data_IF_877196851277
#
_entry.id   IF_877196851277
#
_cell.length_a   1.000
_cell.length_b   1.000
_cell.length_c   1.000
_cell.angle_alpha   90.00
_cell.angle_beta   90.00
_cell.angle_gamma   90.00
#
_symmetry.space_group_name_H-M   'P 1'
#
loop_
_entity.id
_entity.type
_entity.pdbx_description
1 polymer ?
#
# COMPACT_ATOMS: atom_id res chain seq x y z
N UNK A 1 -49.06 13.59 36.37
CA UNK A 1 -49.42 14.20 34.81
C UNK A 1 -47.99 14.32 34.21
N UNK A 2 -47.29 13.19 32.95
CA UNK A 2 -46.78 14.04 32.54
C UNK A 2 -46.91 14.74 31.22
N UNK A 3 -46.41 15.64 30.52
CA UNK A 3 -46.04 16.14 29.29
C UNK A 3 -44.85 16.62 28.71
N UNK A 4 -45.01 15.48 27.29
CA UNK A 4 -43.88 14.69 26.57
C UNK A 4 -43.51 16.27 25.93
N UNK A 5 -42.29 16.78 25.35
CA UNK A 5 -41.61 16.68 24.10
C UNK A 5 -41.98 17.72 23.09
N UNK A 6 -40.65 17.67 22.28
CA UNK A 6 -40.14 18.21 21.02
C UNK A 6 -39.92 19.96 20.81
N UNK A 7 -38.96 20.46 20.43
CA UNK A 7 -39.02 21.53 19.56
C UNK A 7 -38.43 21.16 18.50
N UNK A 8 -38.21 20.85 17.51
CA UNK A 8 -37.78 20.94 16.43
C UNK A 8 -36.90 21.79 15.54
N UNK A 9 -35.82 21.11 15.16
CA UNK A 9 -34.46 21.33 14.35
C UNK A 9 -35.55 22.38 13.06
N UNK A 10 -35.52 23.32 12.33
CA UNK A 10 -35.77 23.47 10.84
C UNK A 10 -34.35 23.98 10.38
N UNK A 11 -34.36 23.87 9.14
CA UNK A 11 -33.57 24.48 8.65
C UNK A 11 -33.51 25.99 8.22
N UNK A 12 -32.69 26.40 7.15
CA UNK A 12 -32.49 27.58 6.31
C UNK A 12 -30.97 27.63 5.42
N UNK A 13 -31.74 27.13 4.15
CA UNK A 13 -30.64 27.34 2.87
C UNK A 13 -31.07 28.03 2.30
N UNK A 14 -30.52 29.35 2.02
CA UNK A 14 -30.45 30.23 0.58
C UNK A 14 -29.24 31.53 0.52
N UNK A 15 -28.96 31.37 -0.41
CA UNK A 15 -28.01 32.50 -1.47
C UNK A 15 -27.09 32.86 -0.82
N UNK A 16 -26.04 32.75 -2.00
CA UNK A 16 -26.03 33.43 -3.04
C UNK A 16 -24.79 33.31 -4.29
N UNK A 17 -25.11 32.87 -5.28
CA UNK A 17 -24.64 33.12 -6.49
C UNK A 17 -24.23 34.90 -7.40
N UNK A 18 -22.76 34.90 -7.39
CA UNK A 18 -22.42 35.77 -8.00
C UNK A 18 -21.14 35.42 -9.08
N UNK A 19 -21.66 35.73 -10.22
CA UNK A 19 -20.77 35.18 -11.41
C UNK A 19 -19.94 36.22 -11.92
N UNK A 20 -18.80 36.11 -12.36
CA UNK A 20 -17.70 36.67 -12.94
C UNK A 20 -17.18 35.52 -13.99
N UNK A 21 -17.73 36.10 -15.27
CA UNK A 21 -17.06 35.68 -16.45
C UNK A 21 -15.84 36.81 -16.98
N UNK A 22 -15.02 35.34 -17.18
CA UNK A 22 -14.29 35.99 -18.50
C UNK A 22 -13.22 34.76 -19.31
N UNK A 23 -13.62 34.74 -21.07
CA UNK A 23 -13.27 34.24 -21.78
C UNK A 23 -13.09 34.93 -23.43
N UNK A 24 -12.10 34.99 -23.83
CA UNK A 24 -11.68 34.27 -24.96
C UNK A 24 -10.17 33.54 -24.98
N UNK A 25 -10.37 32.53 -25.68
CA UNK A 25 -10.32 32.07 -27.25
C UNK A 25 -8.87 32.55 -27.82
N UNK A 26 -7.92 31.52 -28.14
CA UNK A 26 -8.20 30.05 -29.05
C UNK A 26 -6.77 29.27 -29.47
N UNK A 27 -6.56 28.18 -29.61
CA UNK A 27 -5.81 27.69 -30.56
C UNK A 27 -4.27 27.34 -30.07
N UNK A 28 -4.14 26.03 -29.81
CA UNK A 28 -3.17 25.16 -29.66
C UNK A 28 -2.89 23.80 -29.95
N UNK A 29 -3.61 23.17 -31.05
CA UNK A 29 -3.03 21.07 -31.03
C UNK A 29 -1.53 21.05 -30.64
N UNK A 30 -1.23 20.00 -29.40
CA UNK A 30 -0.33 19.53 -29.69
C UNK A 30 -0.06 18.71 -28.90
N UNK A 31 0.00 17.11 -29.47
CA UNK A 31 -0.09 16.01 -28.29
C UNK A 31 1.27 15.92 -28.09
N UNK A 32 1.23 15.67 -26.85
CA UNK A 32 3.00 15.01 -26.39
C UNK A 32 2.75 13.74 -25.66
N UNK A 33 2.75 12.98 -25.87
CA UNK A 33 3.24 11.35 -25.14
C UNK A 33 4.06 12.07 -24.02
N UNK A 34 4.08 12.13 -22.77
CA UNK A 34 5.13 11.96 -21.73
C UNK A 34 5.24 10.79 -21.47
N UNK A 35 6.01 10.67 -21.89
CA UNK A 35 6.75 8.67 -21.61
C UNK A 35 7.49 9.15 -20.36
N UNK A 36 6.87 8.01 -19.52
CA UNK A 36 7.59 7.56 -19.00
C UNK A 36 8.85 7.69 -18.11
N UNK A 37 9.07 8.68 -17.34
CA UNK A 37 10.69 9.19 -16.78
C UNK A 37 11.15 8.07 -15.93
N UNK A 38 11.67 7.04 -15.66
CA UNK A 38 12.00 6.71 -14.92
C UNK A 38 13.79 6.98 -14.34
N UNK A 39 13.28 7.91 -13.47
CA UNK A 39 14.74 8.70 -12.81
C UNK A 39 15.60 7.67 -12.01
N UNK A 40 16.74 7.20 -13.11
CA UNK A 40 17.61 6.75 -12.53
C UNK A 40 19.22 7.72 -11.71
N UNK A 41 18.32 8.21 -10.70
CA UNK A 41 19.63 8.95 -9.39
C UNK A 41 20.88 8.75 -9.44
N UNK A 42 21.59 7.98 -9.88
CA UNK A 42 23.30 7.19 -9.22
C UNK A 42 24.06 9.05 -8.77
N UNK A 43 24.44 9.22 -7.50
CA UNK A 43 24.99 9.57 -6.83
C UNK A 43 25.71 8.68 -6.07
N UNK A 44 27.09 9.31 -6.65
CA UNK A 44 28.21 8.24 -5.42
C UNK A 44 28.63 8.80 -4.84
N UNK A 45 28.48 8.16 -4.03
CA UNK A 45 29.07 8.58 -2.11
C UNK A 45 29.73 7.15 -1.98
N UNK A 46 31.08 7.28 -1.30
CA UNK A 46 31.46 6.17 -0.29
C UNK A 46 30.76 5.77 0.39
N UNK A 47 30.23 4.69 0.83
CA UNK A 47 29.56 3.90 1.85
C UNK A 47 28.88 2.66 1.13
N UNK A 48 28.74 1.88 2.25
CA UNK A 48 27.91 0.53 1.80
C UNK A 48 27.18 0.59 0.47
N UNK A 49 27.84 -0.40 -0.52
CA UNK A 49 26.73 -0.37 -1.67
C UNK A 49 25.47 -0.36 -1.93
N UNK A 50 24.72 0.58 -1.65
CA UNK A 50 22.96 0.48 -1.41
C UNK A 50 22.74 -0.26 -3.08
N UNK A 51 22.38 -1.50 -2.90
CA UNK A 51 21.43 -1.73 -4.21
C UNK A 51 20.42 -1.45 -4.24
N UNK A 52 19.95 -0.27 -4.88
CA UNK A 52 18.58 0.83 -5.89
C UNK A 52 18.20 -0.26 -6.20
N UNK A 53 17.00 -0.89 -5.49
CA UNK A 53 16.01 -1.61 -6.31
C UNK A 53 15.17 -0.27 -7.14
N UNK A 54 15.09 -1.30 -8.16
CA UNK A 54 13.38 -0.44 -8.94
C UNK A 54 12.49 0.04 -8.28
N UNK A 55 12.11 1.02 -8.13
CA UNK A 55 10.89 1.81 -7.13
C UNK A 55 9.58 1.89 -7.95
N UNK A 56 8.71 1.15 -7.15
CA UNK A 56 7.49 1.58 -7.56
C UNK A 56 6.36 2.02 -6.71
N UNK A 57 5.66 3.14 -6.62
CA UNK A 57 4.69 4.07 -5.76
C UNK A 57 3.44 4.25 -5.58
N UNK A 58 3.00 4.12 -4.07
CA UNK A 58 1.46 3.75 -4.23
C UNK A 58 1.35 4.73 -3.08
N UNK A 59 0.44 5.52 -3.80
CA UNK A 59 -0.52 6.50 -2.87
C UNK A 59 -2.18 6.27 -2.54
N UNK A 60 -2.23 5.50 -1.23
CA UNK A 60 -3.29 4.78 -0.73
C UNK A 60 -4.69 5.86 -1.09
N UNK A 61 -5.11 7.09 -0.67
CA UNK A 61 -5.17 8.37 -1.25
C UNK A 61 -5.67 8.14 -2.54
N UNK A 62 -4.93 8.10 -3.44
CA UNK A 62 -5.27 8.23 -4.56
C UNK A 62 -6.26 7.27 -5.14
N UNK A 63 -6.64 6.77 -4.54
CA UNK A 63 -7.88 5.11 -5.21
C UNK A 63 -7.18 4.16 -5.90
N UNK A 64 -8.19 3.48 -6.25
CA UNK A 64 -8.35 2.53 -7.34
C UNK A 64 -7.36 2.57 -8.98
N UNK A 65 -7.76 3.35 -8.89
CA UNK A 65 -6.55 3.91 -10.06
C UNK A 65 -4.84 3.69 -9.74
N UNK A 66 -4.82 4.44 -9.04
CA UNK A 66 -2.83 4.50 -8.46
C UNK A 66 -2.82 2.86 -8.04
N UNK A 67 -3.55 2.16 -6.85
CA UNK A 67 -3.51 0.88 -6.61
C UNK A 67 -3.24 -0.03 -8.14
N UNK A 68 -4.31 0.08 -8.71
CA UNK A 68 -4.01 -0.97 -9.75
C UNK A 68 -2.66 -0.74 -11.00
N UNK A 69 -1.94 0.95 -11.16
CA UNK A 69 -1.18 1.52 -11.64
C UNK A 69 0.15 0.31 -10.89
N UNK A 70 0.49 0.73 -9.38
CA UNK A 70 1.07 0.20 -8.95
C UNK A 70 1.17 -1.51 -9.57
N UNK A 71 0.19 -2.34 -9.33
CA UNK A 71 0.34 -4.20 -9.67
C UNK A 71 0.75 -4.03 -10.90
N UNK A 72 0.23 -3.04 -11.55
CA UNK A 72 0.73 -3.18 -13.20
C UNK A 72 2.25 -2.82 -13.54
N UNK A 73 2.62 -1.50 -12.86
CA UNK A 73 4.50 -1.63 -13.13
C UNK A 73 5.17 -2.67 -12.33
N UNK A 74 4.51 -3.42 -10.82
CA UNK A 74 5.16 -4.44 -10.36
C UNK A 74 5.06 -5.25 -11.55
N UNK A 75 4.00 -5.88 -12.18
CA UNK A 75 3.52 -6.78 -12.94
C UNK A 75 4.94 -6.58 -14.13
N UNK A 76 4.95 -5.54 -14.64
CA UNK A 76 5.70 -5.11 -15.89
C UNK A 76 7.56 -5.30 -15.49
N UNK A 77 7.83 -5.03 -14.46
CA UNK A 77 9.14 -5.26 -13.91
C UNK A 77 9.28 -6.50 -13.72
N UNK A 78 8.72 -7.36 -13.26
CA UNK A 78 8.49 -8.52 -13.42
C UNK A 78 8.94 -9.58 -14.26
N UNK A 79 8.14 -9.11 -15.83
CA UNK A 79 8.19 -9.18 -16.90
C UNK A 79 9.48 -8.85 -17.57
N UNK A 80 10.19 -7.91 -17.45
CA UNK A 80 11.22 -7.29 -18.37
C UNK A 80 12.46 -7.03 -17.46
N UNK A 81 12.79 -7.10 -16.18
CA UNK A 81 13.79 -7.44 -15.30
C UNK A 81 14.65 -8.75 -15.54
N UNK A 82 15.16 -8.80 -16.39
CA UNK A 82 16.83 -9.30 -16.82
C UNK A 82 17.63 -8.99 -15.71
N UNK A 83 17.93 -10.03 -14.57
CA UNK A 83 18.71 -9.89 -13.53
C UNK A 83 18.42 -9.18 -12.54
N UNK A 84 17.29 -8.24 -12.24
CA UNK A 84 16.40 -7.76 -11.36
C UNK A 84 16.15 -8.93 -10.16
N UNK A 85 16.25 -8.58 -9.28
CA UNK A 85 15.68 -9.91 -7.90
C UNK A 85 14.39 -9.54 -7.42
N UNK A 86 14.45 -8.46 -6.93
CA UNK A 86 13.45 -7.38 -6.72
C UNK A 86 13.47 -6.07 -6.61
N UNK A 87 12.36 -5.80 -5.85
CA UNK A 87 11.52 -4.16 -6.59
C UNK A 87 10.80 -3.83 -4.96
N UNK A 88 11.36 -2.15 -4.96
CA UNK A 88 10.66 -1.21 -3.50
C UNK A 88 9.69 -1.31 -3.68
N UNK A 89 8.75 -1.06 -3.43
CA UNK A 89 6.79 -0.75 -3.60
C UNK A 89 7.02 0.44 -2.17
N UNK A 90 7.06 1.71 -2.86
CA UNK A 90 7.16 2.73 -1.79
C UNK A 90 5.49 3.04 -1.41
N UNK A 91 5.09 3.02 -0.05
CA UNK A 91 3.33 2.77 0.34
C UNK A 91 3.53 4.13 1.16
N UNK A 92 2.62 5.40 0.68
CA UNK A 92 2.15 6.29 1.27
C UNK A 92 1.09 6.27 1.42
N UNK A 93 0.23 7.51 2.50
CA UNK A 93 -0.78 7.81 2.79
C UNK A 93 -0.96 9.25 2.84
N UNK A 94 -2.10 10.49 3.20
CA UNK A 94 -1.18 11.83 3.24
C UNK A 94 -0.61 12.09 4.10
N UNK A 95 -1.09 13.39 4.19
CA UNK A 95 0.28 14.42 4.97
C UNK A 95 1.09 13.79 5.99
N UNK A 96 0.57 12.91 7.22
CA UNK A 96 0.81 12.71 8.62
C UNK A 96 1.54 11.37 9.09
N UNK A 97 1.13 10.37 7.72
CA UNK A 97 1.76 8.82 8.09
C UNK A 97 2.94 8.75 7.01
N UNK A 98 4.27 7.90 8.10
CA UNK A 98 5.53 7.88 7.58
C UNK A 98 5.13 6.91 6.40
N UNK A 99 6.18 6.93 4.95
CA UNK A 99 6.01 6.31 4.13
C UNK A 99 6.93 4.63 4.65
N UNK A 100 5.83 3.91 3.88
CA UNK A 100 6.49 2.62 4.30
C UNK A 100 6.95 1.88 3.20
N UNK A 101 8.11 1.04 3.19
CA UNK A 101 8.48 0.19 1.71
C UNK A 101 8.51 -1.12 2.05
N UNK A 102 7.97 -1.83 1.10
CA UNK A 102 7.64 -3.23 1.39
C UNK A 102 8.61 -4.05 -0.52
N UNK A 103 9.59 -4.58 0.44
CA UNK A 103 10.74 -5.37 -0.55
C UNK A 103 10.04 -6.43 -1.14
N UNK A 104 9.67 -6.46 -2.67
CA UNK A 104 8.80 -7.44 -3.20
C UNK A 104 10.02 -8.71 -3.84
N UNK A 105 10.07 -9.47 -3.97
CA UNK A 105 10.86 -10.53 -4.80
C UNK A 105 10.27 -10.84 -6.15
N UNK A 106 10.59 -10.41 -7.27
CA UNK A 106 9.92 -10.30 -8.73
C UNK A 106 9.47 -11.50 -9.21
N UNK A 107 10.10 -12.90 -8.86
CA UNK A 107 9.96 -14.00 -9.17
C UNK A 107 8.98 -14.71 -8.80
N UNK A 108 7.94 -14.16 -7.54
CA UNK A 108 7.24 -14.91 -6.98
C UNK A 108 5.91 -13.44 -6.70
N UNK A 109 6.02 -12.25 -6.82
CA UNK A 109 5.79 -11.12 -5.77
C UNK A 109 5.51 -10.90 -4.79
N UNK A 110 6.31 -12.63 -3.87
CA UNK A 110 6.25 -12.31 -2.24
C UNK A 110 6.95 -10.88 -1.87
N UNK A 111 6.12 -10.75 -1.08
CA UNK A 111 6.98 -9.22 0.05
C UNK A 111 8.14 -10.23 0.78
N UNK A 112 9.17 -9.53 0.80
CA UNK A 112 10.17 -9.98 1.91
C UNK A 112 10.70 -9.23 3.02
N UNK A 113 10.40 -8.28 3.00
CA UNK A 113 10.98 -7.38 3.74
C UNK A 113 9.34 -5.70 3.71
N UNK A 114 9.47 -5.59 4.67
CA UNK A 114 9.29 -3.97 5.34
C UNK A 114 10.17 -3.05 6.02
N UNK A 115 10.26 -1.86 5.84
CA UNK A 115 10.86 -1.29 6.41
C UNK A 115 10.45 0.43 6.33
N UNK A 116 10.74 1.56 6.95
CA UNK A 116 10.77 2.62 6.93
C UNK A 116 12.16 3.41 7.03
N UNK A 117 12.95 4.19 6.30
CA UNK A 117 13.52 4.89 6.49
C UNK A 117 13.68 6.56 6.92
N UNK A 118 12.54 6.64 6.97
CA UNK A 118 12.14 8.17 7.74
C UNK A 118 12.63 8.44 9.36
N UNK A 119 13.20 9.21 9.36
CA UNK A 119 13.48 9.57 10.83
C UNK A 119 12.54 9.93 11.43
N UNK A 120 11.79 10.17 12.61
CA UNK A 120 11.69 9.24 13.93
C UNK A 120 11.31 7.51 13.48
N UNK A 121 10.89 7.12 12.66
CA UNK A 121 10.48 6.04 12.47
C UNK A 121 11.08 5.02 11.72
N UNK A 122 13.00 5.19 11.64
CA UNK A 122 13.07 4.03 10.94
C UNK A 122 12.98 2.45 11.99
N UNK A 123 12.31 1.84 10.80
CA UNK A 123 12.32 0.38 11.43
C UNK A 123 12.74 -0.80 10.43
N UNK A 124 13.18 -1.76 10.48
CA UNK A 124 13.12 -2.91 9.58
C UNK A 124 12.63 -4.50 10.22
N UNK A 125 11.78 -4.53 9.44
CA UNK A 125 10.87 -6.08 9.40
C UNK A 125 11.44 -7.00 8.28
N UNK A 126 12.58 -8.07 8.61
CA UNK A 126 12.63 -9.12 7.60
C UNK A 126 11.68 -10.03 7.82
N UNK A 127 10.81 -10.69 6.75
CA UNK A 127 10.28 -11.79 6.15
C UNK A 127 11.11 -12.42 5.77
N UNK A 128 11.97 -12.70 5.23
CA UNK A 128 12.66 -13.71 4.35
C UNK A 128 14.26 -13.35 4.48
N UNK A 129 15.37 -14.15 4.59
CA UNK A 129 16.63 -14.34 4.91
C UNK A 129 17.29 -13.98 3.16
N UNK A 130 18.86 -13.51 3.19
CA UNK A 130 19.17 -13.43 1.45
C UNK A 130 18.75 -12.13 0.66
N UNK A 131 17.79 -11.16 1.61
CA UNK A 131 17.00 -10.00 1.00
C UNK A 131 18.74 -9.11 0.77
N UNK A 132 19.27 -8.65 -0.27
CA UNK A 132 20.65 -7.25 -0.15
C UNK A 132 19.80 -6.51 0.74
N UNK A 133 21.05 -5.94 1.73
CA UNK A 133 21.21 -5.32 2.51
C UNK A 133 20.25 -5.44 4.04
N UNK A 134 20.76 -6.73 4.34
CA UNK A 134 19.91 -7.01 5.58
C UNK A 134 20.16 -6.66 7.20
N UNK A 135 21.47 -6.48 7.08
CA UNK A 135 22.14 -6.14 8.57
C UNK A 135 21.77 -5.16 9.20
N UNK A 136 20.29 -4.32 8.84
CA UNK A 136 19.77 -3.32 9.57
C UNK A 136 18.74 -3.60 10.32
N UNK A 137 18.17 -5.14 10.74
CA UNK A 137 16.86 -5.06 10.82
C UNK A 137 17.47 -4.80 12.76
N UNK A 138 15.61 -4.27 13.05
CA UNK A 138 15.80 -3.95 14.25
C UNK A 138 15.59 -4.88 15.40
N UNK A 139 15.04 -6.23 15.23
CA UNK A 139 14.94 -7.78 15.10
C UNK A 139 14.48 -8.26 13.93
N UNK A 140 14.72 -9.99 14.59
CA UNK A 140 14.51 -10.89 13.04
C UNK A 140 13.79 -11.61 13.52
N UNK A 141 12.65 -11.32 14.61
CA UNK A 141 11.11 -11.59 15.25
C UNK A 141 10.24 -12.40 14.21
N UNK A 142 10.11 -11.23 12.98
CA UNK A 142 9.39 -12.12 11.45
C UNK A 142 9.93 -12.68 10.89
N UNK A 143 11.39 -12.96 11.08
CA UNK A 143 12.28 -13.70 10.21
C UNK A 143 11.62 -15.33 9.94
N UNK A 144 11.91 -15.40 8.38
CA UNK A 144 10.37 -16.87 8.36
C UNK A 144 9.21 -16.92 8.52
N UNK A 145 8.61 -16.03 8.75
CA UNK A 145 6.81 -15.55 8.73
C UNK A 145 6.29 -14.97 7.40
N UNK A 146 7.34 -15.34 6.25
CA UNK A 146 6.65 -15.37 5.08
C UNK A 146 5.01 -15.81 4.95
N UNK A 147 5.09 -17.34 5.69
CA UNK A 147 3.89 -17.68 5.31
C UNK A 147 2.75 -16.77 6.52
N UNK A 148 1.15 -17.31 5.21
CA UNK A 148 0.43 -16.53 5.62
C UNK A 148 -0.11 -16.89 7.21
N UNK A 149 -0.20 -18.54 7.56
CA UNK A 149 -0.87 -18.84 8.79
C UNK A 149 -0.14 -18.26 9.79
N UNK A 150 1.37 -17.87 9.71
CA UNK A 150 2.57 -17.95 10.81
C UNK A 150 2.34 -16.36 10.60
N UNK A 151 1.58 -15.75 10.51
CA UNK A 151 1.03 -13.77 10.38
C UNK A 151 0.38 -13.70 10.95
N UNK A 152 -0.63 -14.72 10.40
CA UNK A 152 -2.32 -14.70 11.01
C UNK A 152 -2.43 -14.86 12.21
N UNK A 153 -1.62 -16.21 12.60
CA UNK A 153 -1.43 -16.46 14.13
C UNK A 153 -0.92 -15.12 15.10
N UNK A 154 0.03 -14.64 14.94
CA UNK A 154 0.91 -12.95 15.25
C UNK A 154 -0.57 -12.08 15.40
N UNK A 155 -1.11 -12.51 14.61
CA UNK A 155 -2.29 -11.34 14.22
C UNK A 155 -3.22 -11.38 15.19
N UNK A 156 -3.46 -12.41 15.64
CA UNK A 156 -4.69 -13.40 16.10
C UNK A 156 -5.82 -12.49 15.52
N UNK A 157 -5.62 -13.09 13.89
CA UNK A 157 -6.59 -12.97 12.89
C UNK A 157 -6.47 -13.79 11.74
N UNK A 158 -8.16 -14.08 11.63
CA UNK A 158 -7.94 -14.95 9.95
C UNK A 158 -7.78 -14.39 8.98
N UNK A 159 -7.09 -14.98 7.79
CA UNK A 159 -7.24 -14.02 6.32
C UNK A 159 -8.55 -13.89 6.09
N UNK A 160 -9.81 -14.28 6.24
CA UNK A 160 -10.94 -14.00 6.09
C UNK A 160 -11.84 -13.12 7.07
N UNK A 161 -10.61 -12.17 8.00
CA UNK A 161 -11.41 -11.83 8.69
C UNK A 161 -10.65 -10.08 8.19
N UNK A 162 -9.57 -10.30 7.82
CA UNK A 162 -9.11 -9.11 6.96
C UNK A 162 -9.47 -8.07 6.04
N UNK A 163 -9.99 -7.04 6.90
CA UNK A 163 -10.19 -6.23 5.49
C UNK A 163 -9.65 -5.54 5.27
N UNK A 164 -9.85 -5.49 3.92
CA UNK A 164 -8.43 -4.82 2.94
C UNK A 164 -9.57 -3.74 1.76
N UNK A 165 -10.16 -2.92 2.50
CA UNK A 165 -10.87 -1.51 2.60
C UNK A 165 -9.62 -0.30 2.14
N UNK A 166 -9.64 0.76 1.89
CA UNK A 166 -8.99 1.85 1.92
C UNK A 166 -8.78 1.91 3.49
N UNK A 167 -9.46 1.77 4.31
CA UNK A 167 -9.10 2.53 6.01
C UNK A 167 -8.16 1.52 6.61
N UNK A 168 -8.39 0.68 6.17
CA UNK A 168 -7.73 -1.05 6.70
C UNK A 168 -6.52 -1.24 6.09
N UNK A 169 -6.01 -0.57 5.23
CA UNK A 169 -5.12 -0.27 4.44
C UNK A 169 -3.89 0.91 5.30
N UNK A 170 -4.70 1.90 5.70
CA UNK A 170 -4.34 3.31 6.04
C UNK A 170 -3.96 3.10 7.35
N UNK A 171 -4.28 2.10 8.25
CA UNK A 171 -4.30 1.88 9.91
C UNK A 171 -3.36 0.93 9.37
N UNK A 172 -3.05 0.06 8.70
CA UNK A 172 -1.73 -0.84 8.42
C UNK A 172 -0.65 0.05 7.96
N UNK A 173 -0.64 1.26 7.45
CA UNK A 173 0.32 2.00 7.40
C UNK A 173 1.12 2.46 8.50
N UNK A 174 0.00 2.67 9.24
CA UNK A 174 0.03 3.31 10.70
C UNK A 174 0.84 2.56 11.70
N UNK A 175 -0.49 0.96 11.57
CA UNK A 175 0.70 -0.36 12.51
C UNK A 175 2.32 -0.62 11.96
N UNK A 176 2.45 -0.33 11.29
CA UNK A 176 4.03 -0.44 10.32
C UNK A 176 4.74 0.87 10.53
N UNK A 177 4.19 1.96 10.27
CA UNK A 177 5.42 3.05 10.13
C UNK A 177 5.36 3.76 11.64
N UNK A 178 4.97 3.57 12.41
CA UNK A 178 5.37 3.97 13.87
C UNK A 178 6.59 3.15 14.37
N UNK A 179 7.40 3.34 15.00
CA UNK A 179 8.16 2.55 16.03
C UNK A 179 7.84 2.40 17.31
N UNK A 180 7.71 0.87 17.44
CA UNK A 180 7.47 0.48 18.88
C UNK A 180 5.83 -0.25 18.81
N UNK A 181 5.04 0.22 18.08
CA UNK A 181 4.20 -0.78 17.54
C UNK A 181 4.19 -2.36 18.36
N UNK A 182 2.96 -2.79 18.64
CA UNK A 182 3.06 -3.92 18.67
C UNK A 182 2.77 -5.12 18.04
N UNK A 183 3.83 -6.29 18.39
CA UNK A 183 3.73 -7.51 17.08
C UNK A 183 3.05 -7.38 16.47
N UNK A 184 1.48 -7.51 17.07
CA UNK A 184 0.06 -7.75 17.04
C UNK A 184 -0.06 -7.21 15.96
N UNK A 185 -0.11 -5.69 16.08
CA UNK A 185 -0.47 -4.65 15.21
C UNK A 185 0.42 -4.94 13.93
N UNK A 186 1.87 -5.09 13.86
CA UNK A 186 2.49 -5.46 12.72
C UNK A 186 2.37 -6.55 11.86
N UNK A 187 1.46 -7.37 12.46
CA UNK A 187 1.50 -8.60 11.85
C UNK A 187 0.31 -8.29 11.20
N UNK A 188 -0.73 -7.91 12.09
CA UNK A 188 -2.01 -7.56 10.99
C UNK A 188 -1.50 -6.76 9.92
N UNK A 189 -0.88 -5.78 9.61
CA UNK A 189 -0.28 -4.72 8.63
C UNK A 189 0.27 -5.25 8.16
N UNK A 190 1.34 -6.22 8.23
CA UNK A 190 2.18 -7.04 7.31
C UNK A 190 0.98 -8.03 6.60
N UNK A 191 -0.05 -8.33 7.14
CA UNK A 191 -0.76 -9.57 6.21
C UNK A 191 -2.05 -8.87 5.70
N UNK A 192 -2.22 -7.73 5.79
CA UNK A 192 -3.02 -6.80 4.62
C UNK A 192 -2.24 -6.28 3.29
N UNK A 193 -0.98 -5.53 3.75
CA UNK A 193 0.19 -5.84 2.63
C UNK A 193 0.53 -7.07 1.82
N UNK A 194 0.63 -7.84 2.21
CA UNK A 194 1.16 -9.22 1.65
C UNK A 194 -0.10 -9.60 0.48
N UNK A 195 -1.66 -9.84 1.37
CA UNK A 195 -2.66 -9.86 0.32
C UNK A 195 -2.62 -8.98 -0.56
N UNK A 196 -2.74 -7.95 -0.26
CA UNK A 196 -2.99 -6.57 -1.05
C UNK A 196 -1.60 -6.18 -2.54
N UNK A 197 -0.66 -6.82 -2.54
CA UNK A 197 0.49 -7.06 -3.36
C UNK A 197 0.80 -8.03 -4.04
N UNK A 198 1.07 -8.93 -2.94
CA UNK A 198 1.60 -9.94 -3.59
C UNK A 198 0.11 -10.88 -4.44
N UNK A 199 -0.82 -11.38 -3.62
CA UNK A 199 -1.84 -11.60 -3.72
C UNK A 199 -2.63 -11.31 -4.93
N UNK A 200 -2.93 -9.89 -4.76
CA UNK A 200 -3.64 -8.99 -6.13
C UNK A 200 -2.78 -8.70 -7.09
N UNK A 201 -1.54 -9.09 -7.18
CA UNK A 201 -0.65 -9.44 -7.79
C UNK A 201 -0.66 -10.24 -9.06
N UNK A 202 -1.31 -11.67 -8.65
CA UNK A 202 -1.17 -12.97 -9.15
C UNK A 202 -2.79 -13.19 -9.38
N UNK A 203 -3.61 -12.63 -8.82
CA UNK A 203 -4.94 -13.01 -8.71
C UNK A 203 -5.82 -11.75 -8.87
N UNK A 204 -6.01 -11.31 -10.43
CA UNK A 204 -7.03 -10.05 -10.98
C UNK A 204 -8.11 -10.04 -10.08
N UNK A 205 -8.78 -10.85 -9.73
CA UNK A 205 -9.73 -10.97 -8.61
C UNK A 205 -9.87 -10.22 -8.05
N UNK A 206 -8.64 -10.74 -7.22
CA UNK A 206 -8.18 -9.78 -5.66
C UNK A 206 -7.71 -8.48 -5.88
N UNK A 207 -7.17 -8.12 -6.69
CA UNK A 207 -6.85 -6.42 -7.14
C UNK A 207 -8.36 -6.04 -7.28
N UNK A 208 -9.51 -6.31 -8.34
CA UNK A 208 -10.38 -5.95 -8.67
C UNK A 208 -11.24 -5.33 -7.21
N UNK A 209 -11.25 -6.76 -6.59
CA UNK A 209 -12.00 -6.47 -5.11
C UNK A 209 -11.56 -4.96 -4.18
N UNK A 210 -10.24 -5.29 -4.45
CA UNK A 210 -9.73 -3.84 -3.59
C UNK A 210 -10.03 -2.86 -3.98
N UNK A 211 -9.70 -2.79 -5.55
CA UNK A 211 -9.77 -1.28 -6.29
C UNK A 211 -11.42 -1.19 -5.91
N UNK A 212 -12.43 -1.71 -6.25
CA UNK A 212 -13.98 -1.25 -6.10
C UNK A 212 -13.97 -1.17 -4.73
N UNK A 213 -13.43 -1.70 -3.71
CA UNK A 213 -13.63 -1.17 -2.17
C UNK A 213 -13.09 0.39 -1.80
N UNK A 214 -12.00 0.36 -2.05
CA UNK A 214 -11.22 1.63 -2.45
C UNK A 214 -12.05 2.72 -3.02
N UNK A 215 -12.79 2.43 -3.90
CA UNK A 215 -13.82 3.41 -4.77
C UNK A 215 -14.87 3.99 -3.86
N UNK A 216 -15.49 3.28 -3.46
CA UNK A 216 -16.71 3.22 -2.77
C UNK A 216 -16.77 2.93 -1.49
N UNK A 217 -16.04 2.96 -0.78
CA UNK A 217 -15.55 2.84 0.90
C UNK A 217 -15.90 1.51 1.34
N UNK A 218 -16.02 0.56 0.58
CA UNK A 218 -16.68 -0.50 0.91
C UNK A 218 -15.84 -1.69 1.85
N UNK A 219 -16.00 -2.36 2.90
CA UNK A 219 -15.50 -3.61 3.38
C UNK A 219 -14.92 -4.41 2.13
N UNK A 220 -13.60 -4.94 2.23
CA UNK A 220 -13.41 -5.91 1.16
C UNK A 220 -12.74 -7.05 2.35
N UNK A 221 -13.30 -8.16 2.00
CA UNK A 221 -12.48 -9.45 2.58
C UNK A 221 -12.05 -10.84 1.51
N UNK A 222 -11.15 -11.51 1.79
CA UNK A 222 -10.81 -12.74 0.91
C UNK A 222 -11.72 -13.49 1.41
N UNK A 223 -12.49 -14.43 0.22
CA UNK A 223 -13.46 -15.49 0.69
C UNK A 223 -12.51 -17.02 1.08
N UNK A 224 -13.28 -17.93 1.80
CA UNK A 224 -12.57 -19.13 2.31
C UNK A 224 -12.09 -19.69 0.78
N UNK A 225 -12.97 -19.27 -0.19
CA UNK A 225 -12.36 -20.01 -1.16
C UNK A 225 -11.18 -19.01 -2.23
N UNK A 226 -11.19 -18.09 -2.05
CA UNK A 226 -9.66 -17.36 -2.07
C UNK A 226 -8.76 -17.93 -1.36
N UNK A 227 -9.00 -17.96 0.04
CA UNK A 227 -7.89 -18.59 0.84
C UNK A 227 -6.92 -20.29 0.22
N UNK A 228 -8.27 -21.06 -0.08
CA UNK A 228 -7.92 -22.11 -0.84
C UNK A 228 -6.47 -22.10 -1.92
N UNK A 229 -7.56 -21.05 -2.74
CA UNK A 229 -6.18 -20.01 -4.02
C UNK A 229 -4.76 -19.51 -3.89
N UNK A 230 -4.82 -19.16 -2.38
CA UNK A 230 -3.77 -18.37 -1.47
C UNK A 230 -2.50 -19.06 -1.35
N UNK A 231 -3.35 -20.48 -0.51
CA UNK A 231 -2.54 -21.42 -0.20
C UNK A 231 -2.30 -22.75 -1.17
N UNK A 232 -2.92 -22.82 -2.18
CA UNK A 232 -2.45 -23.83 -3.01
C UNK A 232 -0.95 -23.08 -4.25
#
# INVERSE_FOLDING_TARGET
>A
MPTSVLIAVALSVLLGILVLFTVPRHTGTSASKAADDVTINAETGAGKKHVDFPQVRWNINHGSGAYLTMLDQLRNLAETSAGQSFADIVISSGNHTPAVHAIVRLSDFCVVRFFSSDTPHNFVLNLASGVPNHEDADDDWFLGKEDYDALARVANQSLTAVNLNESGLENSLRDLGIRGTDRTAQARGMLRYIIAITEASRLRTIASRIAKGMDNGSDVFVTAQQVGLIRD
#
